data_IF_820188352355
#
_entry.id   IF_820188352355
#
_cell.length_a   1.000
_cell.length_b   1.000
_cell.length_c   1.000
_cell.angle_alpha   90.00
_cell.angle_beta   90.00
_cell.angle_gamma   90.00
#
_symmetry.space_group_name_H-M   'P 1'
#
loop_
_entity.id
_entity.type
_entity.pdbx_description
1 polymer ?
#
# COMPACT_ATOMS: atom_id res chain seq x y z
N UNK A 1 -25.96 7.95 -0.29
CA UNK A 1 -25.30 6.92 -1.25
C UNK A 1 -24.04 6.43 -0.91
N UNK A 2 -24.93 4.76 -1.47
CA UNK A 2 -23.68 3.92 -0.94
C UNK A 2 -22.61 3.69 -1.56
N UNK A 3 -20.97 3.39 -0.44
CA UNK A 3 -20.09 3.55 -1.15
C UNK A 3 -20.31 3.48 -2.76
N UNK A 4 -19.24 4.21 -3.41
CA UNK A 4 -19.11 4.34 -4.89
C UNK A 4 -18.60 3.25 -5.03
N UNK A 5 -18.86 2.38 -6.04
CA UNK A 5 -18.32 0.84 -6.86
C UNK A 5 -16.98 1.18 -6.73
N UNK A 6 -16.22 2.13 -7.62
CA UNK A 6 -14.72 2.09 -7.38
C UNK A 6 -14.19 2.68 -6.49
N UNK A 7 -14.71 3.80 -4.57
CA UNK A 7 -14.12 3.90 -4.48
C UNK A 7 -12.72 3.03 -3.73
N UNK A 8 -12.87 2.40 -3.63
CA UNK A 8 -11.99 1.71 -2.99
C UNK A 8 -10.50 1.68 -3.88
N UNK A 9 -10.89 1.15 -5.26
CA UNK A 9 -10.17 0.84 -6.62
C UNK A 9 -9.26 2.37 -6.51
N UNK A 10 -9.91 3.54 -6.78
CA UNK A 10 -9.71 4.78 -7.34
C UNK A 10 -8.68 4.98 -5.82
N UNK A 11 -9.20 5.22 -4.52
CA UNK A 11 -7.72 5.27 -3.24
C UNK A 11 -7.03 4.11 -3.37
N UNK A 12 -6.50 2.90 -4.29
CA UNK A 12 -5.74 1.98 -4.54
C UNK A 12 -4.70 2.63 -5.29
N UNK A 13 -5.11 3.15 -6.51
CA UNK A 13 -4.86 4.20 -7.79
C UNK A 13 -3.96 5.03 -7.49
N UNK A 14 -4.64 5.74 -6.47
CA UNK A 14 -3.65 7.13 -6.01
C UNK A 14 -3.28 6.78 -5.05
N UNK A 15 -3.04 5.72 -3.93
CA UNK A 15 -1.87 5.53 -3.40
C UNK A 15 -0.47 4.83 -4.14
N UNK A 16 -0.87 3.72 -5.23
CA UNK A 16 -0.40 3.71 -6.13
C UNK A 16 1.02 4.50 -6.61
N UNK A 17 -0.03 5.26 -7.30
CA UNK A 17 0.35 6.86 -8.00
C UNK A 17 1.45 7.42 -7.48
N UNK A 18 1.18 7.70 -5.99
CA UNK A 18 1.88 9.02 -5.01
C UNK A 18 2.96 8.19 -4.76
N UNK A 19 3.03 6.94 -4.05
CA UNK A 19 4.24 6.48 -3.67
C UNK A 19 5.24 5.90 -4.88
N UNK A 20 4.68 5.88 -5.86
CA UNK A 20 5.75 5.54 -7.11
C UNK A 20 6.03 6.70 -7.30
N UNK A 21 5.44 7.87 -7.54
CA UNK A 21 6.31 9.41 -7.65
C UNK A 21 6.69 9.61 -6.49
N UNK A 22 6.98 9.16 -5.41
CA UNK A 22 8.00 9.42 -4.01
C UNK A 22 8.74 8.78 -4.44
N UNK A 23 9.09 7.25 -4.87
CA UNK A 23 10.27 6.74 -4.93
C UNK A 23 11.04 7.02 -6.10
N UNK A 24 10.37 7.51 -7.53
CA UNK A 24 11.11 8.32 -8.26
C UNK A 24 11.67 9.52 -7.63
N UNK A 25 11.04 10.33 -6.96
CA UNK A 25 11.70 11.65 -6.96
C UNK A 25 13.13 10.90 -5.37
N UNK A 26 12.63 10.23 -5.13
CA UNK A 26 13.89 9.66 -4.07
C UNK A 26 15.09 9.05 -4.90
N UNK A 27 14.72 8.99 -5.92
CA UNK A 27 16.06 8.23 -6.55
C UNK A 27 16.62 9.48 -7.31
N UNK A 28 16.33 10.73 -7.48
CA UNK A 28 17.06 11.77 -7.41
C UNK A 28 17.90 12.78 -6.38
N UNK A 29 17.35 11.68 -5.19
CA UNK A 29 18.06 12.72 -4.27
C UNK A 29 18.88 11.66 -3.60
N UNK A 30 19.03 10.62 -3.59
CA UNK A 30 19.60 9.48 -2.82
C UNK A 30 20.56 8.56 -4.32
N UNK A 31 22.26 8.79 -4.49
CA UNK A 31 22.27 7.95 -5.14
C UNK A 31 22.32 6.53 -4.98
N UNK A 32 22.36 5.78 -5.99
CA UNK A 32 22.33 4.18 -5.80
C UNK A 32 20.70 4.07 -5.67
N UNK A 33 19.54 4.75 -5.39
CA UNK A 33 18.31 4.44 -4.89
C UNK A 33 17.33 3.97 -6.27
N UNK A 34 16.38 2.82 -6.09
CA UNK A 34 16.02 2.59 -7.08
C UNK A 34 14.71 3.00 -6.90
N UNK A 35 14.47 3.78 -8.60
CA UNK A 35 13.25 4.58 -8.33
C UNK A 35 11.76 3.36 -7.87
N UNK A 36 10.63 4.11 -8.73
CA UNK A 36 9.66 3.27 -8.36
C UNK A 36 9.53 2.00 -9.79
N UNK A 37 9.33 0.70 -9.30
CA UNK A 37 9.58 -0.43 -10.38
C UNK A 37 8.48 -0.42 -11.87
N UNK A 38 9.25 -0.69 -12.85
CA UNK A 38 8.24 -0.02 -14.11
C UNK A 38 7.52 -0.94 -14.41
N UNK A 39 8.01 -2.70 -14.23
CA UNK A 39 6.92 -3.61 -14.24
C UNK A 39 5.98 -4.33 -13.89
N UNK A 40 6.28 -4.85 -12.60
CA UNK A 40 5.03 -4.67 -11.80
C UNK A 40 4.79 -3.84 -10.62
N UNK A 41 4.05 -2.57 -11.26
CA UNK A 41 3.34 -1.72 -10.13
C UNK A 41 1.97 -1.52 -10.40
N UNK A 42 1.43 -2.67 -9.77
CA UNK A 42 -0.22 -2.49 -9.70
C UNK A 42 -1.07 -2.67 -8.63
N UNK A 43 -2.55 -2.45 -8.60
CA UNK A 43 -3.56 -3.16 -7.49
C UNK A 43 -3.95 -4.44 -7.41
N UNK A 44 -3.69 -5.18 -6.85
CA UNK A 44 -3.23 -6.72 -6.43
C UNK A 44 -4.95 -7.11 -5.56
N UNK A 45 -5.07 -8.44 -5.85
CA UNK A 45 -6.32 -8.79 -4.83
C UNK A 45 -5.81 -9.56 -3.73
N UNK A 46 -5.11 -8.74 -2.80
CA UNK A 46 -4.48 -9.54 -1.40
C UNK A 46 -3.04 -9.18 -1.51
N UNK A 47 -2.57 -10.50 -0.67
CA UNK A 47 -1.16 -10.73 -0.59
C UNK A 47 -0.58 -10.85 -1.92
N UNK A 48 0.71 -10.56 -2.52
CA UNK A 48 1.68 -10.63 -3.35
C UNK A 48 2.39 -12.01 -2.89
N UNK A 49 2.83 -13.52 -3.76
CA UNK A 49 3.76 -13.77 -3.74
C UNK A 49 5.34 -12.75 -3.78
N UNK A 50 6.38 -13.24 -2.79
CA UNK A 50 7.72 -12.89 -3.13
C UNK A 50 8.43 -13.39 -4.10
N UNK A 51 7.54 -13.04 -5.39
CA UNK A 51 8.55 -13.68 -7.03
C UNK A 51 8.11 -12.84 -8.25
N UNK A 52 9.53 -13.29 -8.17
CA UNK A 52 9.83 -12.23 -9.58
C UNK A 52 10.24 -10.81 -9.80
N UNK A 53 10.70 -10.11 -8.23
CA UNK A 53 11.41 -8.55 -8.18
C UNK A 53 12.51 -8.94 -8.99
N UNK A 54 13.11 -9.93 -9.58
CA UNK A 54 14.32 -10.34 -10.36
C UNK A 54 14.46 -9.57 -11.85
N UNK A 55 13.63 -9.85 -12.27
CA UNK A 55 12.92 -9.10 -14.03
C UNK A 55 12.52 -7.47 -13.40
N UNK A 56 13.75 -7.12 -14.49
CA UNK A 56 13.66 -5.76 -15.08
C UNK A 56 12.97 -6.22 -16.35
N UNK A 57 11.96 -5.83 -16.87
CA UNK A 57 11.09 -6.20 -17.96
C UNK A 57 11.87 -5.29 -18.94
N UNK A 58 12.71 -4.66 -18.88
CA UNK A 58 13.81 -4.43 -20.26
C UNK A 58 15.13 -3.56 -19.63
N UNK A 59 15.73 -3.51 -20.36
CA UNK A 59 17.68 -3.53 -19.80
C UNK A 59 17.42 -1.68 -19.00
N UNK A 60 16.47 -1.06 -19.17
CA UNK A 60 16.50 0.37 -18.50
C UNK A 60 15.43 0.85 -17.52
N UNK A 61 14.56 -0.44 -16.96
CA UNK A 61 14.09 -0.58 -15.78
C UNK A 61 14.51 -0.80 -14.63
N UNK A 62 14.13 -0.06 -13.54
CA UNK A 62 14.67 0.23 -12.40
C UNK A 62 13.59 -1.85 -11.83
N UNK A 63 14.04 -2.88 -11.67
CA UNK A 63 13.86 -3.98 -10.99
C UNK A 63 12.72 -4.10 -9.51
N UNK A 64 11.99 -4.86 -9.36
CA UNK A 64 11.19 -5.13 -8.38
C UNK A 64 9.62 -5.34 -8.62
N UNK A 65 9.17 -4.77 -7.19
CA UNK A 65 7.78 -4.95 -7.08
C UNK A 65 6.54 -4.09 -6.21
N UNK A 66 6.30 -3.15 -6.80
CA UNK A 66 5.20 -2.15 -5.98
C UNK A 66 3.83 -2.56 -6.25
N UNK A 67 3.10 -2.69 -5.29
CA UNK A 67 1.61 -2.86 -5.00
C UNK A 67 0.65 -2.76 -4.01
N UNK A 68 -0.36 -2.16 -4.22
CA UNK A 68 -1.64 -1.95 -3.09
C UNK A 68 -2.69 -3.04 -3.40
N UNK A 69 -2.61 -3.48 -2.13
CA UNK A 69 -3.92 -4.12 -2.08
C UNK A 69 -5.04 -4.05 -0.43
N UNK A 70 -6.22 -4.72 -0.71
CA UNK A 70 -7.18 -4.59 0.20
C UNK A 70 -7.04 -5.41 1.11
N UNK A 71 -6.67 -5.22 2.78
CA UNK A 71 -6.38 -6.44 3.29
C UNK A 71 -7.97 -6.61 4.22
N UNK A 72 -8.88 -5.90 4.17
CA UNK A 72 -10.41 -5.84 5.03
C UNK A 72 -11.14 -4.86 4.52
N UNK A 73 -12.41 -4.85 4.84
CA UNK A 73 -13.29 -3.86 5.27
C UNK A 73 -13.76 -4.27 6.02
N UNK A 74 -14.36 -3.01 6.97
CA UNK A 74 -15.27 -3.43 8.25
C UNK A 74 -15.80 -2.26 8.77
N UNK A 75 -16.94 -2.32 9.28
CA UNK A 75 -17.44 -1.24 10.17
C UNK A 75 -16.94 -0.45 11.05
N UNK A 76 -16.84 0.78 11.52
CA UNK A 76 -16.20 1.78 12.51
C UNK A 76 -17.14 2.99 12.70
N UNK A 77 -16.81 3.48 13.62
CA UNK A 77 -17.33 4.76 14.58
C UNK A 77 -16.47 6.16 14.23
N UNK A 78 -16.91 7.24 14.52
CA UNK A 78 -16.20 8.40 14.30
C UNK A 78 -15.08 8.18 15.29
N UNK A 79 -15.25 8.07 16.72
CA UNK A 79 -14.99 7.67 17.83
C UNK A 79 -14.25 6.81 17.79
N UNK A 80 -14.67 5.41 17.46
CA UNK A 80 -13.58 4.42 17.34
C UNK A 80 -12.30 4.02 16.42
N UNK A 81 -12.50 4.91 15.56
CA UNK A 81 -12.04 4.81 13.96
C UNK A 81 -10.31 4.98 14.09
N UNK A 82 -9.39 3.83 14.20
CA UNK A 82 -9.49 2.77 12.82
C UNK A 82 -10.13 1.90 13.80
N UNK A 83 -10.40 1.55 14.85
CA UNK A 83 -11.22 0.13 15.43
C UNK A 83 -12.16 0.03 14.84
N UNK A 84 -12.55 -1.39 14.84
CA UNK A 84 -14.03 -2.13 14.31
C UNK A 84 -15.30 -1.84 15.41
N UNK A 85 -16.32 -1.70 14.81
CA UNK A 85 -17.29 -1.37 16.12
C UNK A 85 -18.17 -2.94 16.17
N UNK A 86 -19.02 -3.07 17.06
CA UNK A 86 -19.72 -4.35 17.28
C UNK A 86 -21.28 -3.60 17.57
N UNK A 87 -21.76 -2.26 16.77
CA UNK A 87 -22.94 -1.71 16.87
C UNK A 87 -23.33 -2.74 15.97
N UNK A 88 -24.78 -3.35 16.76
CA UNK A 88 -25.84 -4.26 15.22
C UNK A 88 -26.23 -3.06 14.32
N UNK A 89 -25.94 -3.28 13.27
CA UNK A 89 -26.95 -2.53 12.10
C UNK A 89 -28.01 -3.25 12.31
N UNK A 90 -29.35 -2.68 11.58
CA UNK A 90 -30.29 -3.10 10.11
C UNK A 90 -31.35 -3.03 11.76
N UNK A 91 -31.07 -2.27 12.82
CA UNK A 91 -32.31 -2.51 13.75
C UNK A 91 -33.60 -1.54 13.42
N UNK A 92 -33.23 -0.50 12.68
CA UNK A 92 -34.51 0.28 12.12
C UNK A 92 -34.29 0.22 10.19
N UNK A 93 -33.79 -0.86 9.58
CA UNK A 93 -33.77 -0.58 8.53
C UNK A 93 -32.21 -0.73 7.80
N UNK A 94 -32.01 -0.32 6.56
CA UNK A 94 -30.76 -0.28 5.84
C UNK A 94 -29.98 0.76 6.48
N UNK A 95 -29.20 0.87 7.76
CA UNK A 95 -28.72 2.02 8.07
C UNK A 95 -27.41 1.74 7.71
N UNK A 96 -26.42 2.04 7.26
CA UNK A 96 -25.32 2.05 7.39
C UNK A 96 -24.24 2.42 8.36
N UNK A 97 -22.93 1.53 8.35
CA UNK A 97 -21.61 2.55 9.79
C UNK A 97 -22.12 3.72 9.18
N UNK A 98 -21.95 4.96 10.27
CA UNK A 98 -20.96 6.01 10.00
C UNK A 98 -20.03 5.96 9.55
N UNK A 99 -18.71 5.49 9.87
CA UNK A 99 -17.46 4.81 9.09
C UNK A 99 -17.35 3.73 8.28
N UNK A 100 -16.86 3.57 7.26
CA UNK A 100 -16.79 2.21 6.48
C UNK A 100 -14.91 2.52 6.63
N UNK A 101 -14.27 1.09 7.33
CA UNK A 101 -12.62 1.60 7.36
C UNK A 101 -12.49 0.62 6.56
N UNK A 102 -11.48 0.60 5.59
CA UNK A 102 -10.62 -0.04 4.75
C UNK A 102 -8.98 -0.11 5.29
N UNK A 103 -8.89 -1.30 5.48
CA UNK A 103 -7.17 -1.53 5.56
C UNK A 103 -6.66 -1.94 4.45
N UNK A 104 -5.67 -1.33 4.13
CA UNK A 104 -4.77 -2.02 3.28
C UNK A 104 -3.19 -1.66 3.22
N UNK A 105 -2.59 -2.21 2.39
CA UNK A 105 -1.00 -2.59 2.15
C UNK A 105 -0.29 -2.34 1.04
N UNK A 106 0.78 -1.30 1.34
CA UNK A 106 1.39 -1.32 0.38
C UNK A 106 2.54 -2.53 0.30
N UNK A 107 3.06 -3.20 -1.13
CA UNK A 107 3.66 -4.36 -0.82
C UNK A 107 5.10 -3.39 -1.59
N UNK A 108 6.54 -3.12 -1.46
CA UNK A 108 7.27 -2.77 -1.98
C UNK A 108 8.13 -4.09 -1.79
N UNK A 109 9.15 -4.90 -3.04
CA UNK A 109 10.05 -5.77 -3.24
C UNK A 109 10.80 -5.01 -4.03
N UNK A 110 12.39 -5.62 -4.03
CA UNK A 110 13.79 -5.41 -4.09
C UNK A 110 14.44 -6.32 -4.65
N UNK A 111 15.06 -6.69 -5.37
CA UNK A 111 16.17 -7.68 -5.58
C UNK A 111 17.12 -8.14 -3.86
N UNK A 112 17.09 -9.43 -3.78
CA UNK A 112 18.00 -9.66 -2.76
C UNK A 112 19.05 -9.98 -3.30
N UNK A 113 20.21 -9.67 -2.43
CA UNK A 113 21.58 -10.54 -2.88
C UNK A 113 21.45 -11.64 -2.68
N UNK A 114 21.90 -12.53 -3.56
CA UNK A 114 21.98 -14.25 -3.60
C UNK A 114 23.21 -14.90 -3.40
N UNK A 115 23.02 -16.32 -3.99
CA UNK A 115 24.43 -16.22 -3.98
C UNK A 115 25.03 -16.64 -5.31
N UNK A 116 26.22 -16.45 -5.60
CA UNK A 116 26.89 -16.26 -7.09
C UNK A 116 26.53 -17.91 -7.82
N UNK A 117 27.37 -17.57 -8.65
CA UNK A 117 27.01 -18.41 -9.73
C UNK A 117 27.94 -20.14 -9.28
N UNK A 118 29.27 -19.60 -9.22
CA UNK A 118 29.79 -20.63 -8.11
C UNK A 118 29.62 -21.11 -6.55
N UNK A 119 28.42 -20.17 -5.98
CA UNK A 119 27.56 -21.06 -4.94
C UNK A 119 28.16 -20.04 -3.60
N UNK A 120 28.47 -19.06 -4.06
CA UNK A 120 29.27 -18.04 -3.11
C UNK A 120 28.21 -17.24 -2.38
N UNK A 121 27.87 -17.05 -1.10
CA UNK A 121 27.21 -16.61 -0.01
C UNK A 121 27.03 -14.98 -0.47
N UNK A 122 26.10 -13.99 -0.50
CA UNK A 122 26.72 -12.78 -0.67
C UNK A 122 27.40 -12.04 0.59
N UNK A 123 28.43 -10.72 -0.21
CA UNK A 123 29.37 -10.30 1.09
C UNK A 123 28.42 -9.38 1.65
N UNK A 124 29.11 -8.81 3.06
CA UNK A 124 28.32 -7.96 4.32
C UNK A 124 28.29 -6.90 3.58
N UNK A 125 28.86 -6.61 2.61
CA UNK A 125 29.13 -4.79 1.86
C UNK A 125 27.94 -4.99 0.70
N UNK A 126 27.75 -6.22 -0.28
CA UNK A 126 26.15 -6.36 -0.67
C UNK A 126 25.19 -6.52 0.20
N UNK A 127 25.04 -7.07 1.37
CA UNK A 127 23.82 -7.08 2.35
C UNK A 127 23.72 -5.88 2.61
N UNK A 128 24.58 -5.12 3.18
CA UNK A 128 24.51 -3.82 3.60
C UNK A 128 23.64 -2.38 2.55
N UNK A 129 24.36 -2.71 1.13
CA UNK A 129 23.65 -1.83 0.48
C UNK A 129 22.38 -1.99 -0.01
N UNK A 130 22.26 -3.51 0.22
CA UNK A 130 20.56 -3.80 0.04
C UNK A 130 19.92 -3.73 0.95
N UNK A 131 20.44 -3.54 2.70
CA UNK A 131 19.63 -2.94 3.23
C UNK A 131 19.34 -1.43 3.52
N UNK A 132 20.51 -0.46 2.81
CA UNK A 132 20.42 0.50 2.86
C UNK A 132 18.97 1.00 1.93
N UNK A 133 19.08 0.39 0.74
CA UNK A 133 18.02 0.45 -0.14
C UNK A 133 16.52 0.55 0.53
N UNK A 134 16.76 -0.54 1.14
CA UNK A 134 15.45 -0.85 1.93
C UNK A 134 15.16 -0.43 3.21
N UNK A 135 15.68 0.54 3.80
CA UNK A 135 15.69 1.37 4.66
C UNK A 135 15.11 2.93 4.36
N UNK A 136 15.42 3.53 3.44
CA UNK A 136 15.39 3.98 2.02
C UNK A 136 14.01 4.00 1.83
N UNK A 137 13.56 2.96 1.41
CA UNK A 137 12.91 2.70 0.99
C UNK A 137 11.29 2.82 2.00
N UNK A 138 11.52 2.64 2.78
CA UNK A 138 10.76 2.50 4.03
C UNK A 138 10.31 3.78 4.44
N UNK A 139 11.48 4.33 4.41
CA UNK A 139 11.16 5.94 4.87
C UNK A 139 10.23 6.85 3.76
N UNK A 140 10.84 6.41 2.65
CA UNK A 140 10.22 6.90 1.32
C UNK A 140 8.49 6.77 1.69
N UNK A 141 8.05 5.19 1.26
CA UNK A 141 7.01 4.98 1.50
C UNK A 141 5.78 5.47 2.74
N UNK A 142 6.31 5.47 3.80
CA UNK A 142 5.83 5.58 4.66
C UNK A 142 5.28 7.32 5.04
N UNK A 143 6.56 7.92 3.75
CA UNK A 143 6.01 9.70 3.88
C UNK A 143 5.26 9.96 3.11
N UNK A 144 5.36 9.30 1.69
CA UNK A 144 4.82 9.31 0.67
C UNK A 144 3.25 9.54 0.85
N UNK A 145 2.46 8.11 1.58
CA UNK A 145 1.40 8.12 2.45
C UNK A 145 0.71 9.26 3.31
N UNK A 146 1.62 9.80 4.30
CA UNK A 146 1.18 10.75 5.36
C UNK A 146 1.10 11.78 4.30
N UNK A 147 1.88 12.41 3.18
CA UNK A 147 1.48 13.69 2.66
C UNK A 147 0.59 13.74 1.27
N UNK A 148 0.40 11.89 0.85
CA UNK A 148 -0.76 11.87 0.04
C UNK A 148 -2.37 11.72 0.28
N UNK A 149 -2.26 10.43 1.53
CA UNK A 149 -3.81 9.99 1.53
C UNK A 149 -4.51 11.29 1.84
N UNK A 150 -4.75 12.38 2.43
CA UNK A 150 -4.85 13.88 3.03
C UNK A 150 -5.70 14.20 1.52
N UNK A 151 -4.74 14.12 0.11
CA UNK A 151 -5.58 14.91 -0.95
C UNK A 151 -5.89 13.78 -2.38
N UNK A 152 -6.39 12.63 -1.45
CA UNK A 152 -7.25 11.34 -2.16
C UNK A 152 -8.49 11.69 -1.93
N UNK A 153 -8.66 12.55 -0.88
CA UNK A 153 -10.52 13.18 -0.99
C UNK A 153 -10.70 14.36 -1.77
N UNK A 154 -11.85 15.01 -2.13
CA UNK A 154 -12.05 16.53 -2.59
C UNK A 154 -12.45 17.15 -1.53
N UNK A 155 -12.60 17.00 -0.28
CA UNK A 155 -13.06 17.30 0.70
C UNK A 155 -12.05 18.39 1.54
N UNK A 156 -12.23 19.45 1.84
CA UNK A 156 -11.53 20.96 2.82
C UNK A 156 -10.30 19.66 3.94
N UNK A 157 -11.16 18.75 4.77
CA UNK A 157 -10.58 18.60 5.75
C UNK A 157 -9.79 16.99 5.24
N UNK A 158 -9.99 16.83 4.29
CA UNK A 158 -8.84 15.61 3.49
C UNK A 158 -9.24 14.18 3.95
N UNK A 159 -9.03 12.94 3.64
CA UNK A 159 -8.87 11.96 4.20
C UNK A 159 -8.60 11.70 5.67
N UNK A 160 -9.75 11.09 5.93
CA UNK A 160 -8.67 10.45 7.99
C UNK A 160 -8.65 9.48 7.50
N UNK A 161 -7.17 9.06 7.74
CA UNK A 161 -6.54 7.50 7.62
C UNK A 161 -5.38 7.90 9.63
N UNK A 162 -5.29 6.35 9.06
CA UNK A 162 -3.92 6.19 10.33
C UNK A 162 -3.00 5.02 9.54
N UNK A 163 -1.76 5.15 9.73
CA UNK A 163 -0.61 4.66 9.54
C UNK A 163 -0.68 3.35 10.62
N UNK A 164 -0.62 2.44 10.47
CA UNK A 164 -0.04 0.79 10.60
C UNK A 164 1.20 0.57 10.98
N UNK A 165 1.42 -0.81 11.49
CA UNK A 165 3.04 -1.06 11.19
C UNK A 165 3.35 -1.18 9.93
N UNK A 166 4.71 -0.70 9.77
CA UNK A 166 5.71 -1.17 8.44
C UNK A 166 6.40 -2.15 9.21
N UNK A 167 6.29 -3.55 8.00
CA UNK A 167 7.67 -4.12 8.67
C UNK A 167 8.29 -4.73 7.50
N UNK A 168 9.08 -5.50 7.85
CA UNK A 168 10.16 -5.95 6.54
C UNK A 168 9.45 -7.56 5.79
N UNK A 169 9.74 -7.88 4.86
CA UNK A 169 9.65 -9.07 4.34
C UNK A 169 11.00 -9.96 3.79
N UNK A 170 11.19 -10.65 3.27
CA UNK A 170 11.99 -11.82 2.89
C UNK A 170 13.06 -11.58 4.00
N UNK A 171 14.72 -12.36 3.39
CA UNK A 171 14.24 -12.68 2.18
C UNK A 171 13.56 -13.84 1.67
N UNK A 172 12.68 -14.08 0.29
CA UNK A 172 11.86 -14.98 0.28
C UNK A 172 11.91 -15.21 -1.59
N UNK A 173 12.36 -16.25 -2.35
CA UNK A 173 12.07 -15.99 -3.47
C UNK A 173 12.86 -14.88 -4.35
N UNK A 174 14.34 -14.70 -3.86
CA UNK A 174 15.43 -13.68 -4.20
C UNK A 174 14.29 -12.55 -4.07
N UNK A 175 13.27 -12.07 -3.55
CA UNK A 175 12.85 -10.70 -2.88
C UNK A 175 13.07 -10.66 -1.75
N UNK A 176 13.24 -9.09 -1.21
CA UNK A 176 13.55 -8.74 -0.19
C UNK A 176 12.66 -7.32 -0.54
N UNK A 177 11.78 -6.93 1.00
CA UNK A 177 11.17 -5.11 0.98
C UNK A 177 10.59 -5.48 2.58
N UNK A 178 9.25 -4.36 2.02
CA UNK A 178 8.31 -3.87 3.22
C UNK A 178 6.63 -4.37 2.60
N UNK A 179 6.30 -4.24 4.02
CA UNK A 179 5.20 -4.12 3.62
C UNK A 179 4.42 -2.87 4.71
N UNK A 180 3.88 -1.27 4.31
CA UNK A 180 3.27 -0.70 4.60
C UNK A 180 1.80 -0.92 4.92
N UNK A 181 1.04 -0.95 6.27
CA UNK A 181 -0.61 -1.04 6.69
C UNK A 181 -0.42 0.07 7.19
N UNK A 182 -1.83 0.71 6.50
CA UNK A 182 -2.27 1.73 6.88
C UNK A 182 -4.68 1.75 6.55
N UNK A 183 -4.86 2.37 7.56
CA UNK A 183 -6.61 2.31 7.51
C UNK A 183 -6.94 3.73 7.23
N UNK A 184 -8.03 3.57 6.32
CA UNK A 184 -8.50 5.00 5.83
C UNK A 184 -9.89 4.68 6.15
N UNK A 185 -10.45 5.97 6.34
CA UNK A 185 -12.17 6.38 6.62
C UNK A 185 -12.72 6.29 4.95
N UNK A 186 -13.73 5.48 4.95
CA UNK A 186 -14.65 6.05 3.41
C UNK A 186 -15.19 6.45 3.86
N UNK A 187 -15.82 7.97 2.31
CA UNK A 187 -16.89 8.24 3.34
C UNK A 187 -18.32 8.01 4.09
N UNK A 188 -19.29 8.47 4.53
CA UNK A 188 -20.41 7.27 5.03
C UNK A 188 -21.13 7.34 3.44
N UNK A 189 -21.72 6.03 3.89
CA UNK A 189 -23.20 5.32 3.06
C UNK A 189 -24.15 5.49 2.92
N UNK A 190 -25.42 5.42 2.11
CA UNK A 190 -26.73 5.92 2.05
C UNK A 190 -27.32 5.12 1.27
N UNK A 191 -28.22 4.09 2.10
CA UNK A 191 -29.47 3.14 0.93
C UNK A 191 -29.67 3.80 -0.21
N UNK A 192 -29.81 2.93 -1.70
CA UNK A 192 -31.01 3.39 -2.26
C UNK A 192 -32.18 3.18 -1.61
N UNK A 193 -33.21 3.70 -2.07
CA UNK A 193 -34.26 3.65 -1.58
C UNK A 193 -34.84 2.66 -1.87
N UNK A 194 -35.89 2.41 -0.80
CA UNK A 194 -36.43 1.49 -1.11
C UNK A 194 -37.95 1.90 -2.22
N UNK A 195 -38.12 0.80 -2.68
CA UNK A 195 -39.21 1.01 -3.78
C UNK A 195 -40.24 0.44 -2.83
N UNK A 196 -41.14 1.23 -2.49
CA UNK A 196 -42.24 1.35 -2.25
C UNK A 196 -43.04 1.27 -3.05
N UNK A 197 -43.38 -0.25 -3.11
CA UNK A 197 -44.62 -1.04 -3.76
C UNK A 197 -46.01 -0.56 -3.52
#
# INVERSE_FOLDING_TARGET
MALLPLAIHDITEAVLGCVCAALDQTATEVEGQPGCPSCRTCVVPGQVAADGCDDPCSSVAAGGQLSVSVARLYPSSQDAFPGETRTVLGVRGCTPPPVTAVEMLVTLLRCAPSFTADGCPPTCDELAEAARVLHVDMVTVANALLCCLPGTEPTRRGRRFVLGQQRTLGPEGGCVGLEQRFTVALPGCGCPPEDTS
#
